data_IF_243291478501
#
_entry.id   IF_243291478501
#
_cell.length_a   1.000
_cell.length_b   1.000
_cell.length_c   1.000
_cell.angle_alpha   90.00
_cell.angle_beta   90.00
_cell.angle_gamma   90.00
#
_symmetry.space_group_name_H-M   'P 1'
#
loop_
_entity.id
_entity.type
_entity.pdbx_description
1 polymer ?
#
# COMPACT_ATOMS: atom_id res chain seq x y z
N UNK A 1 -2.44 12.08 2.58
CA UNK A 1 -3.64 11.52 3.27
C UNK A 1 -3.62 10.56 4.39
N UNK A 2 -3.38 10.52 5.80
CA UNK A 2 -2.74 9.02 6.50
C UNK A 2 -4.18 8.46 6.74
N UNK A 3 -5.22 9.45 7.44
CA UNK A 3 -6.95 8.51 7.66
C UNK A 3 -7.04 7.70 6.70
N UNK A 4 -7.33 8.24 5.76
CA UNK A 4 -8.18 7.42 4.10
C UNK A 4 -7.64 6.22 3.46
N UNK A 5 -6.15 6.23 3.78
CA UNK A 5 -4.87 5.38 3.40
C UNK A 5 -4.99 4.11 4.50
N UNK A 6 -5.31 4.63 5.71
CA UNK A 6 -5.33 3.82 6.76
C UNK A 6 -6.47 3.51 6.96
N UNK A 7 -7.93 3.73 6.59
CA UNK A 7 -9.22 3.11 6.33
C UNK A 7 -9.50 2.13 5.14
N UNK A 8 -8.90 2.88 4.14
CA UNK A 8 -8.53 1.68 2.73
C UNK A 8 -7.66 0.49 3.30
N UNK A 9 -6.94 0.90 3.75
CA UNK A 9 -5.99 -0.55 4.32
C UNK A 9 -6.87 -1.52 5.06
N UNK A 10 -7.51 -0.67 6.25
CA UNK A 10 -7.96 -1.55 7.06
C UNK A 10 -9.19 -2.72 6.34
N UNK A 11 -10.15 -1.89 5.55
CA UNK A 11 -11.05 -2.61 4.55
C UNK A 11 -10.72 -3.85 3.98
N UNK A 12 -9.89 -2.86 3.18
CA UNK A 12 -8.95 -4.21 2.35
C UNK A 12 -8.57 -5.26 3.27
N UNK A 13 -7.90 -5.15 4.44
CA UNK A 13 -7.09 -6.13 5.46
C UNK A 13 -8.81 -7.14 5.89
N UNK A 14 -10.26 -6.74 6.04
CA UNK A 14 -11.20 -7.20 6.65
C UNK A 14 -11.39 -7.99 5.44
N UNK A 15 -11.88 -7.24 4.66
CA UNK A 15 -11.81 -8.29 3.70
C UNK A 15 -11.39 -9.14 2.97
N UNK A 16 -9.82 -9.16 2.93
CA UNK A 16 -9.15 -10.44 2.54
C UNK A 16 -9.66 -11.43 3.69
N UNK A 17 -9.72 -11.13 4.64
CA UNK A 17 -10.03 -11.94 5.86
C UNK A 17 -11.79 -12.70 5.67
N UNK A 18 -12.57 -12.27 5.00
CA UNK A 18 -13.94 -12.51 4.79
C UNK A 18 -13.72 -13.17 3.26
N UNK A 19 -13.24 -12.69 2.63
CA UNK A 19 -12.69 -13.72 1.32
C UNK A 19 -11.78 -15.01 1.91
N UNK A 20 -11.13 -15.11 1.93
CA UNK A 20 -10.65 -16.71 2.80
C UNK A 20 -11.28 -17.53 3.56
N UNK A 21 -12.01 -16.91 4.48
CA UNK A 21 -13.53 -17.87 4.48
C UNK A 21 -14.37 -18.19 3.88
N UNK A 22 -14.71 -17.33 2.55
CA UNK A 22 -15.76 -17.60 1.70
C UNK A 22 -15.22 -18.82 0.86
N UNK A 23 -13.79 -18.84 0.63
CA UNK A 23 -13.01 -19.38 -0.17
C UNK A 23 -12.99 -21.00 0.61
N UNK A 24 -12.90 -20.85 1.50
CA UNK A 24 -13.27 -22.22 2.14
C UNK A 24 -14.69 -22.57 2.70
N UNK A 25 -15.97 -21.85 1.94
CA UNK A 25 -17.10 -22.24 2.15
C UNK A 25 -17.20 -22.65 3.61
N UNK A 26 -16.56 -21.71 4.15
CA UNK A 26 -17.21 -21.64 5.60
C UNK A 26 -17.95 -20.56 5.98
N UNK A 27 -18.77 -20.21 7.18
CA UNK A 27 -19.37 -18.78 7.69
C UNK A 27 -18.08 -17.66 7.32
N UNK A 28 -18.81 -16.51 6.72
CA UNK A 28 -17.94 -15.28 6.69
C UNK A 28 -17.48 -15.11 8.74
N UNK A 29 -18.25 -15.18 9.12
CA UNK A 29 -18.32 -14.74 10.51
C UNK A 29 -17.91 -15.43 11.42
N UNK A 30 -16.96 -16.64 10.98
CA UNK A 30 -16.59 -18.11 11.65
C UNK A 30 -15.40 -17.75 12.44
N UNK A 31 -14.48 -16.33 12.27
CA UNK A 31 -13.79 -15.90 13.73
C UNK A 31 -13.68 -14.01 13.72
N UNK A 32 -14.84 -13.73 14.04
CA UNK A 32 -14.83 -12.45 13.84
C UNK A 32 -14.10 -11.78 14.47
N UNK A 33 -13.49 -11.51 15.11
CA UNK A 33 -12.11 -10.83 16.12
C UNK A 33 -10.93 -11.08 15.19
N UNK A 34 -10.89 -11.94 14.18
CA UNK A 34 -9.87 -12.04 13.24
C UNK A 34 -10.14 -10.82 11.79
N UNK A 35 -11.41 -10.39 11.64
CA UNK A 35 -11.44 -9.34 10.67
C UNK A 35 -10.92 -8.09 11.56
N UNK A 36 -11.47 -8.15 12.57
CA UNK A 36 -10.37 -6.60 13.30
C UNK A 36 -9.47 -6.96 13.38
N UNK A 37 -8.61 -7.71 13.58
CA UNK A 37 -7.07 -8.08 13.57
C UNK A 37 -6.58 -7.68 12.08
N UNK A 38 -6.95 -8.03 11.05
CA UNK A 38 -7.02 -7.39 10.06
C UNK A 38 -7.76 -6.03 9.46
N UNK A 39 -8.13 -5.56 9.99
CA UNK A 39 -8.60 -4.41 10.36
C UNK A 39 -7.42 -3.20 10.56
N UNK A 40 -6.99 -3.73 11.59
CA UNK A 40 -5.99 -2.77 12.41
C UNK A 40 -4.47 -3.38 11.51
N UNK A 41 -4.39 -4.22 10.90
CA UNK A 41 -3.24 -4.95 10.24
C UNK A 41 -3.42 -4.19 9.07
N UNK A 42 -4.85 -4.25 8.57
CA UNK A 42 -4.20 -3.52 7.20
C UNK A 42 -4.41 -2.14 7.49
N UNK A 43 -4.71 -1.74 8.04
CA UNK A 43 -4.61 0.39 8.38
C UNK A 43 -3.59 0.99 9.13
N UNK A 44 -2.11 -0.37 9.79
CA UNK A 44 -1.32 0.01 9.98
C UNK A 44 -0.07 -0.35 8.44
N UNK A 45 -0.85 -0.78 7.41
CA UNK A 45 0.04 -1.39 5.99
C UNK A 45 -0.13 -0.03 5.46
N UNK A 46 -1.78 0.21 5.02
CA UNK A 46 -1.94 1.47 4.70
C UNK A 46 -1.54 2.79 5.19
N UNK A 47 -1.34 2.98 5.76
CA UNK A 47 -0.62 4.00 6.12
C UNK A 47 0.91 3.94 6.39
N UNK A 48 1.62 3.03 6.41
CA UNK A 48 3.40 2.59 6.24
C UNK A 48 3.67 2.91 4.50
N UNK A 49 2.35 2.45 3.81
CA UNK A 49 2.84 2.41 2.58
C UNK A 49 2.58 4.01 1.54
N UNK A 50 2.32 4.68 2.30
CA UNK A 50 2.42 6.01 1.78
C UNK A 50 3.03 7.09 2.90
N UNK A 51 3.84 6.03 3.83
CA UNK A 51 4.98 6.99 4.30
C UNK A 51 6.36 6.67 3.10
N UNK A 52 6.41 5.72 2.78
CA UNK A 52 7.41 4.83 1.52
C UNK A 52 7.34 5.10 0.13
N UNK A 53 6.24 5.52 -0.27
CA UNK A 53 5.92 6.12 -1.41
C UNK A 53 6.30 7.39 -1.21
N UNK A 54 6.49 8.06 0.01
CA UNK A 54 7.16 9.62 0.11
C UNK A 54 8.37 9.55 -0.30
N UNK A 55 8.94 8.72 1.16
CA UNK A 55 10.52 9.01 1.12
C UNK A 55 11.36 8.11 -0.03
N UNK A 56 10.60 7.44 -0.96
CA UNK A 56 10.98 6.54 -2.44
C UNK A 56 11.05 8.16 -3.26
N UNK A 57 9.71 8.78 -3.30
CA UNK A 57 9.89 10.03 -4.04
C UNK A 57 11.10 10.92 -3.96
N UNK A 58 11.24 11.15 -2.77
CA UNK A 58 12.48 11.75 -2.48
C UNK A 58 13.81 11.42 -2.36
N UNK A 59 14.02 9.92 -2.73
CA UNK A 59 15.32 9.68 -2.79
C UNK A 59 15.36 9.31 -4.22
N UNK A 60 14.25 9.24 -5.57
CA UNK A 60 14.55 9.02 -6.83
C UNK A 60 14.61 10.50 -7.21
N UNK A 61 13.93 11.72 -6.20
CA UNK A 61 14.31 12.97 -6.75
C UNK A 61 15.66 13.42 -6.87
N UNK A 62 16.59 12.99 -5.30
CA UNK A 62 17.92 13.13 -4.70
C UNK A 62 18.78 12.79 -5.87
N UNK A 63 18.70 11.07 -6.31
CA UNK A 63 19.24 10.82 -8.25
C UNK A 63 19.03 11.36 -9.35
N UNK A 64 18.27 11.74 -9.68
CA UNK A 64 17.56 12.90 -10.30
C UNK A 64 18.67 14.37 -10.72
N UNK A 65 18.63 14.78 -9.28
CA UNK A 65 18.92 16.10 -9.28
C UNK A 65 20.30 15.96 -9.66
N UNK A 66 21.21 15.14 -8.62
CA UNK A 66 22.53 14.79 -9.16
C UNK A 66 23.01 14.24 -10.66
N UNK A 67 22.27 13.75 -11.28
CA UNK A 67 22.08 13.65 -13.11
C UNK A 67 21.84 14.65 -13.90
N UNK A 68 21.58 16.02 -13.21
CA UNK A 68 20.78 17.23 -13.65
C UNK A 68 19.45 16.57 -14.41
N UNK A 69 18.80 15.73 -13.84
CA UNK A 69 17.17 15.68 -14.76
C UNK A 69 16.40 16.44 -13.66
N UNK A 70 15.35 17.02 -14.68
CA UNK A 70 13.78 17.48 -13.24
C UNK A 70 13.40 16.56 -12.35
N UNK A 71 12.93 17.27 -11.26
CA UNK A 71 12.15 16.26 -10.12
C UNK A 71 11.00 15.40 -10.96
N UNK A 72 10.59 14.45 -10.18
CA UNK A 72 9.71 13.68 -10.53
C UNK A 72 8.71 14.31 -9.52
N UNK A 73 7.68 14.94 -10.62
CA UNK A 73 5.87 15.21 -9.99
C UNK A 73 4.91 14.05 -10.40
N UNK A 74 4.27 13.44 -9.88
CA UNK A 74 3.40 12.25 -9.27
C UNK A 74 3.02 11.88 -11.48
N UNK A 75 3.48 11.59 -12.09
CA UNK A 75 3.05 11.81 -13.62
C UNK A 75 2.71 9.94 -13.31
N UNK A 76 1.62 9.24 -13.77
CA UNK A 76 0.92 8.16 -14.23
C UNK A 76 1.51 7.43 -15.22
N UNK A 77 3.17 7.71 -15.34
CA UNK A 77 3.70 7.10 -16.41
C UNK A 77 4.72 5.89 -15.32
N UNK A 78 4.49 4.59 -16.21
CA UNK A 78 4.88 3.77 -15.62
C UNK A 78 6.88 3.85 -15.60
N UNK A 79 7.69 4.02 -14.94
CA UNK A 79 8.81 3.88 -15.22
C UNK A 79 9.62 2.49 -15.30
N UNK A 80 9.51 2.59 -16.94
CA UNK A 80 10.27 1.41 -17.01
C UNK A 80 11.99 1.50 -16.65
N UNK A 81 11.98 0.28 -15.49
CA UNK A 81 13.51 -0.07 -15.45
C UNK A 81 14.43 -0.29 -16.99
N UNK A 82 14.92 0.59 -17.25
CA UNK A 82 16.08 -0.38 -18.10
C UNK A 82 17.27 -0.58 -17.15
N UNK A 83 17.24 -1.98 -17.19
CA UNK A 83 18.20 -2.48 -16.37
C UNK A 83 19.64 -2.88 -17.68
N UNK A 84 19.92 -1.92 -17.85
CA UNK A 84 21.25 -1.84 -18.88
C UNK A 84 21.88 -1.08 -17.99
N UNK A 85 23.01 -1.86 -17.73
CA UNK A 85 24.56 -1.19 -17.44
C UNK A 85 25.48 -2.23 -18.82
#
# INVERSE_FOLDING_TARGET
MGLTAALIGGFSGTSIHMMTNAMRKVPLSRSPWMHVGGFFFGAYVGNKYVQIEKSLVEDINQIRADRGMPPMVGTNAWIRYSSEE
#
